data_IF_881950102154
#
_entry.id   IF_881950102154
#
_cell.length_a   1.000
_cell.length_b   1.000
_cell.length_c   1.000
_cell.angle_alpha   90.00
_cell.angle_beta   90.00
_cell.angle_gamma   90.00
#
_symmetry.space_group_name_H-M   'P 1'
#
loop_
_entity.id
_entity.type
_entity.pdbx_description
1 polymer ?
#
# COMPACT_ATOMS: atom_id res chain seq x y z
N UNK A 1 -23.18 -29.88 -9.56
CA UNK A 1 -21.76 -30.44 -9.46
C UNK A 1 -20.42 -29.65 -10.45
N UNK A 2 -20.59 -29.17 -10.97
CA UNK A 2 -19.61 -28.85 -12.14
C UNK A 2 -19.28 -27.18 -11.27
N UNK A 3 -19.87 -26.48 -10.72
CA UNK A 3 -19.50 -25.15 -9.84
C UNK A 3 -18.47 -25.73 -8.33
N UNK A 4 -19.86 -26.84 -7.87
CA UNK A 4 -18.71 -27.26 -6.58
C UNK A 4 -17.00 -27.91 -6.64
N UNK A 5 -17.31 -28.55 -7.92
CA UNK A 5 -15.81 -29.35 -8.32
C UNK A 5 -14.96 -27.99 -8.88
N UNK A 6 -15.31 -26.69 -9.66
CA UNK A 6 -14.13 -25.78 -9.27
C UNK A 6 -13.99 -24.87 -7.82
N UNK A 7 -14.62 -24.70 -7.27
CA UNK A 7 -14.54 -23.78 -5.95
C UNK A 7 -13.83 -25.28 -5.16
N UNK A 8 -14.08 -26.20 -5.42
CA UNK A 8 -13.43 -27.12 -3.86
C UNK A 8 -11.64 -27.09 -4.90
N UNK A 9 -11.43 -27.40 -6.32
CA UNK A 9 -10.51 -27.06 -6.84
C UNK A 9 -9.76 -25.60 -6.63
N UNK A 10 -10.09 -24.52 -6.57
CA UNK A 10 -10.07 -23.43 -6.42
C UNK A 10 -9.23 -23.02 -5.19
N UNK A 11 -9.82 -23.91 -4.21
CA UNK A 11 -9.71 -24.01 -2.18
C UNK A 11 -7.89 -24.60 -1.72
N UNK A 12 -8.11 -25.99 -2.81
CA UNK A 12 -7.11 -27.19 -2.92
C UNK A 12 -5.81 -25.84 -3.79
N UNK A 13 -5.84 -25.09 -4.76
CA UNK A 13 -4.76 -24.23 -5.13
C UNK A 13 -4.55 -23.20 -4.07
N UNK A 14 -5.48 -22.27 -3.47
CA UNK A 14 -5.55 -21.43 -2.93
C UNK A 14 -4.48 -22.07 -1.54
N UNK A 15 -5.71 -23.02 -0.86
CA UNK A 15 -4.14 -23.63 -0.02
C UNK A 15 -2.93 -24.12 -0.20
N UNK A 16 -2.37 -24.68 -1.47
CA UNK A 16 -0.81 -24.93 -2.04
C UNK A 16 0.01 -23.48 -2.35
N UNK A 17 -0.92 -22.94 -2.40
CA UNK A 17 -0.43 -21.17 -2.61
C UNK A 17 0.40 -20.80 -1.63
N UNK A 18 -0.80 -20.66 -0.81
CA UNK A 18 -0.67 -20.52 1.19
C UNK A 18 0.35 -21.12 1.67
N UNK A 19 0.56 -22.26 1.46
CA UNK A 19 1.78 -23.04 2.27
C UNK A 19 3.13 -22.69 1.74
N UNK A 20 3.75 -22.77 -0.01
CA UNK A 20 4.44 -21.96 -0.52
C UNK A 20 5.05 -20.53 0.00
N UNK A 21 3.90 -19.58 0.05
CA UNK A 21 4.22 -18.23 0.99
C UNK A 21 4.60 -18.38 2.19
N UNK A 22 4.09 -19.21 2.49
CA UNK A 22 4.30 -19.97 4.41
C UNK A 22 5.66 -20.03 4.44
N UNK A 23 6.15 -20.48 3.29
CA UNK A 23 7.40 -21.33 3.34
C UNK A 23 8.49 -20.58 2.76
N UNK A 24 8.45 -19.55 2.10
CA UNK A 24 9.28 -18.58 1.55
C UNK A 24 8.87 -17.33 2.28
N UNK A 25 8.14 -16.98 3.84
CA UNK A 25 8.30 -15.99 4.33
C UNK A 25 9.03 -15.89 5.49
N UNK A 26 9.75 -15.06 6.13
CA UNK A 26 10.36 -14.68 7.05
C UNK A 26 10.13 -15.12 7.81
N UNK A 27 11.41 -15.67 8.67
CA UNK A 27 10.53 -16.56 10.46
C UNK A 27 10.43 -15.23 11.29
N UNK A 28 9.23 -15.76 11.80
CA UNK A 28 9.22 -14.38 12.77
C UNK A 28 9.79 -15.03 14.24
N UNK A 29 9.80 -13.42 14.60
CA UNK A 29 11.06 -13.41 16.32
C UNK A 29 10.47 -14.00 17.34
N UNK A 30 10.83 -14.09 18.08
CA UNK A 30 10.72 -14.86 19.20
C UNK A 30 11.08 -14.46 20.88
N UNK A 31 10.88 -14.66 21.59
CA UNK A 31 10.92 -14.44 23.06
C UNK A 31 12.41 -14.76 22.92
N UNK A 32 13.50 -13.91 23.47
CA UNK A 32 15.39 -14.57 23.69
C UNK A 32 16.39 -13.35 23.71
N UNK A 33 17.51 -14.18 23.34
CA UNK A 33 18.56 -12.73 23.49
C UNK A 33 18.61 -12.56 21.93
N UNK A 34 19.00 -10.98 21.69
CA UNK A 34 19.46 -10.85 20.50
C UNK A 34 20.26 -10.06 20.77
N UNK A 35 20.94 -9.83 19.27
CA UNK A 35 22.43 -8.91 19.59
C UNK A 35 22.33 -7.74 18.10
N UNK A 36 22.41 -6.55 18.63
CA UNK A 36 22.00 -5.76 18.12
C UNK A 36 24.32 -4.66 17.33
N UNK A 37 24.33 -5.14 16.25
CA UNK A 37 25.59 -4.84 15.74
C UNK A 37 25.65 -3.31 15.04
N UNK A 38 26.23 -2.33 15.56
CA UNK A 38 26.19 -0.72 15.68
C UNK A 38 27.43 -0.84 14.24
N UNK A 39 27.35 -1.34 13.11
CA UNK A 39 28.68 -0.90 12.09
C UNK A 39 28.59 0.59 11.41
N UNK A 40 29.65 1.19 11.78
CA UNK A 40 29.89 2.15 11.27
C UNK A 40 31.62 2.44 10.81
N UNK A 41 31.76 4.06 10.21
CA UNK A 41 33.17 3.58 9.51
C UNK A 41 33.89 5.39 9.97
N UNK A 42 34.59 5.53 10.29
CA UNK A 42 35.83 6.69 10.70
C UNK A 42 37.06 6.43 10.15
N UNK A 43 37.30 7.49 9.16
CA UNK A 43 38.99 7.46 8.93
C UNK A 43 39.27 6.74 8.17
N UNK A 44 38.60 5.73 7.43
CA UNK A 44 38.63 4.47 6.53
C UNK A 44 38.77 3.49 7.90
N UNK A 45 38.35 3.13 8.77
CA UNK A 45 38.34 2.39 9.56
C UNK A 45 37.14 1.95 9.55
N UNK A 46 36.19 0.40 9.60
CA UNK A 46 35.35 -0.17 10.23
C UNK A 46 35.25 -0.29 11.60
N UNK A 47 34.34 0.17 12.60
CA UNK A 47 34.42 -0.27 13.92
C UNK A 47 32.86 -0.93 13.99
N UNK A 48 32.80 -1.98 15.06
CA UNK A 48 31.55 -2.42 15.43
C UNK A 48 31.36 -2.28 17.15
N UNK A 49 30.03 -2.03 17.29
CA UNK A 49 29.60 -2.33 18.72
C UNK A 49 28.51 -3.09 18.69
N UNK A 50 28.92 -4.38 19.79
CA UNK A 50 27.87 -5.22 19.70
C UNK A 50 27.00 -5.01 20.81
N UNK A 51 25.46 -5.42 20.78
CA UNK A 51 24.84 -4.91 21.96
C UNK A 51 23.75 -5.59 22.27
N UNK A 52 24.25 -6.74 23.29
CA UNK A 52 23.14 -7.83 23.96
C UNK A 52 21.84 -7.49 24.20
N UNK A 53 20.82 -7.73 23.74
CA UNK A 53 19.65 -7.37 24.20
C UNK A 53 18.33 -8.31 24.37
N UNK A 54 17.14 -8.24 25.10
CA UNK A 54 16.14 -9.66 25.22
C UNK A 54 14.50 -8.64 24.62
N UNK A 55 14.12 -9.62 24.44
CA UNK A 55 12.65 -9.38 23.82
C UNK A 55 12.21 -10.37 24.95
N UNK A 56 10.85 -9.62 25.73
CA UNK A 56 10.10 -10.55 26.61
C UNK A 56 10.46 -10.68 28.00
N UNK A 57 11.63 -10.32 28.51
CA UNK A 57 11.80 -10.44 29.93
C UNK A 57 11.46 -8.82 30.39
N UNK A 58 11.42 -8.53 31.89
CA UNK A 58 11.31 -7.40 32.41
C UNK A 58 12.65 -6.01 32.16
N UNK A 59 12.36 -5.14 30.74
CA UNK A 59 13.35 -4.61 29.90
C UNK A 59 13.07 -3.22 30.51
N UNK A 60 13.92 -2.86 31.57
CA UNK A 60 14.36 -1.42 31.47
C UNK A 60 15.01 -0.93 30.05
N UNK A 61 15.15 0.28 29.94
CA UNK A 61 16.05 0.69 28.62
C UNK A 61 17.80 0.43 29.02
N UNK A 62 18.20 -0.49 27.89
CA UNK A 62 19.32 -0.95 27.95
C UNK A 62 20.48 0.06 27.26
N UNK A 63 21.37 0.42 28.40
CA UNK A 63 22.03 2.00 27.82
C UNK A 63 23.14 0.78 28.31
N UNK A 64 23.80 0.46 27.49
CA UNK A 64 25.37 0.38 26.42
C UNK A 64 26.22 1.25 26.02
N UNK A 65 27.49 1.36 26.71
CA UNK A 65 28.68 1.77 26.26
C UNK A 65 29.76 1.08 26.14
N UNK A 66 30.33 0.72 24.57
CA UNK A 66 31.23 0.05 24.41
C UNK A 66 32.38 1.62 24.32
N UNK A 67 33.84 1.15 24.42
CA UNK A 67 34.83 1.59 24.25
C UNK A 67 36.01 0.84 22.95
N UNK A 68 35.65 1.58 21.52
CA UNK A 68 36.46 1.09 20.93
C UNK A 68 37.89 1.66 20.44
N UNK A 69 38.73 1.04 20.85
CA UNK A 69 40.13 1.59 20.40
C UNK A 69 40.47 2.11 21.82
N UNK A 70 40.59 1.03 22.61
CA UNK A 70 41.81 1.65 24.16
C UNK A 70 41.52 3.15 24.47
N UNK A 71 40.14 3.29 24.47
CA UNK A 71 39.70 4.40 25.08
C UNK A 71 39.27 5.47 23.84
N UNK A 72 39.81 5.56 22.83
CA UNK A 72 39.62 6.89 21.96
C UNK A 72 37.62 7.13 21.65
N UNK A 73 36.98 6.02 21.19
CA UNK A 73 35.69 6.25 21.15
C UNK A 73 34.71 5.55 21.90
N UNK A 74 33.47 6.56 22.49
CA UNK A 74 32.70 5.43 22.92
C UNK A 74 31.36 5.60 22.07
N UNK A 75 30.49 4.60 22.17
CA UNK A 75 28.95 4.04 21.71
C UNK A 75 28.19 4.02 22.73
N UNK A 76 27.49 5.14 23.10
CA UNK A 76 26.41 4.98 23.94
C UNK A 76 25.16 4.53 23.31
N UNK A 77 24.41 3.15 23.37
CA UNK A 77 23.58 2.71 22.51
C UNK A 77 22.22 2.51 23.85
N UNK A 78 21.25 3.07 23.20
CA UNK A 78 19.36 2.92 23.69
C UNK A 78 18.68 2.00 23.09
N UNK A 79 18.36 0.84 23.75
CA UNK A 79 17.37 -0.01 22.57
C UNK A 79 16.18 0.40 24.00
N UNK A 80 14.70 0.32 23.12
CA UNK A 80 13.44 0.61 23.58
C UNK A 80 13.11 -0.62 24.00
N UNK A 81 12.61 -0.63 25.42
CA UNK A 81 12.18 -2.31 25.75
C UNK A 81 11.00 -3.11 25.36
N UNK A 82 11.02 -3.93 25.21
CA UNK A 82 9.46 -4.76 24.17
C UNK A 82 9.21 -5.63 25.42
N UNK A 83 7.98 -5.40 26.31
CA UNK A 83 7.47 -6.41 26.92
C UNK A 83 6.91 -7.31 26.56
N UNK A 84 6.19 -7.48 25.05
CA UNK A 84 5.31 -8.23 24.53
C UNK A 84 5.93 -7.95 23.31
N UNK A 85 5.63 -9.31 22.11
CA UNK A 85 5.79 -9.28 20.82
C UNK A 85 4.71 -9.25 20.09
N UNK A 86 4.00 -8.06 19.93
CA UNK A 86 2.71 -8.00 19.23
C UNK A 86 2.87 -7.96 17.34
N UNK A 87 2.11 -7.81 16.89
CA UNK A 87 2.03 -7.51 15.48
C UNK A 87 2.07 -5.83 15.21
N UNK A 88 3.35 -5.35 14.58
CA UNK A 88 3.18 -3.64 14.37
C UNK A 88 4.42 -3.03 15.56
N UNK A 89 4.75 -3.56 16.95
CA UNK A 89 5.48 -3.28 17.46
C UNK A 89 6.52 -2.78 16.94
N UNK A 90 6.68 -1.57 16.92
CA UNK A 90 8.19 -0.85 17.01
C UNK A 90 9.19 -0.59 18.18
N UNK A 91 10.47 -1.44 17.35
CA UNK A 91 11.99 -1.70 18.30
C UNK A 91 12.85 -0.46 17.68
N UNK A 92 13.02 0.32 19.04
CA UNK A 92 14.03 1.91 18.66
C UNK A 92 15.07 1.24 18.90
N UNK A 93 16.39 1.16 18.17
CA UNK A 93 17.66 1.49 18.60
C UNK A 93 18.03 3.05 18.25
N UNK A 94 18.75 3.25 19.40
CA UNK A 94 19.35 5.18 19.49
C UNK A 94 20.57 5.00 20.00
N UNK A 95 21.87 5.23 18.43
CA UNK A 95 23.07 5.18 18.89
C UNK A 95 23.45 6.56 18.93
N UNK A 96 24.43 6.72 20.24
CA UNK A 96 24.69 8.43 19.70
C UNK A 96 26.31 7.88 20.61
N UNK A 97 27.53 8.51 19.57
CA UNK A 97 28.90 8.52 19.33
C UNK A 97 29.69 9.37 20.01
N UNK A 98 30.21 9.04 20.98
CA UNK A 98 31.08 10.52 21.72
C UNK A 98 32.60 10.14 22.06
N UNK A 99 33.48 10.62 21.51
CA UNK A 99 34.87 11.08 21.28
C UNK A 99 35.56 11.22 22.92
N UNK A 100 36.31 10.56 23.35
CA UNK A 100 37.50 11.00 24.38
C UNK A 100 37.10 11.72 25.44
N UNK A 101 36.50 12.81 24.75
CA UNK A 101 36.29 13.86 25.87
C UNK A 101 34.59 14.30 26.18
N UNK A 102 33.80 13.08 26.06
CA UNK A 102 32.78 12.48 25.61
C UNK A 102 31.91 13.57 24.83
N UNK A 103 32.66 14.51 23.80
CA UNK A 103 31.73 15.45 23.50
C UNK A 103 30.95 14.73 22.01
N UNK A 104 29.96 15.07 21.27
CA UNK A 104 29.54 14.97 20.80
C UNK A 104 30.23 14.38 18.94
N UNK A 105 30.13 13.26 18.81
CA UNK A 105 30.92 13.53 16.98
C UNK A 105 29.55 13.31 16.08
N UNK A 106 29.48 14.32 15.50
CA UNK A 106 27.88 14.47 15.06
C UNK A 106 28.75 14.08 13.17
N UNK A 107 27.99 14.03 12.32
CA UNK A 107 28.30 13.62 10.54
C UNK A 107 29.13 12.16 10.75
N UNK A 108 29.15 10.80 11.52
CA UNK A 108 29.34 9.93 10.71
C UNK A 108 29.00 9.08 9.55
N UNK A 109 28.96 9.02 8.54
CA UNK A 109 28.39 8.63 7.75
C UNK A 109 28.54 6.78 7.29
N UNK A 110 27.49 6.42 6.75
CA UNK A 110 27.47 5.14 6.44
C UNK A 110 27.17 4.27 7.90
N UNK A 111 26.08 4.71 9.10
CA UNK A 111 26.30 3.66 10.01
C UNK A 111 24.90 2.98 9.40
N UNK A 112 24.90 1.55 10.11
CA UNK A 112 24.32 0.59 9.84
C UNK A 112 23.78 0.14 11.35
N UNK A 113 22.91 -0.73 11.51
CA UNK A 113 22.21 -1.19 12.72
C UNK A 113 22.03 -2.95 11.97
N UNK A 114 22.88 -3.86 12.30
CA UNK A 114 22.54 -5.71 12.11
C UNK A 114 21.80 -6.07 12.99
N UNK A 115 20.84 -6.77 12.74
CA UNK A 115 19.96 -7.48 14.01
C UNK A 115 20.58 -8.84 13.64
N UNK A 116 21.18 -9.28 14.84
CA UNK A 116 21.37 -10.79 14.67
C UNK A 116 20.75 -11.36 15.51
N UNK A 117 19.92 -12.69 15.42
CA UNK A 117 18.61 -13.05 15.91
C UNK A 117 19.32 -14.63 16.58
N UNK A 118 18.79 -15.22 17.07
CA UNK A 118 19.22 -16.48 18.15
C UNK A 118 19.20 -17.59 16.90
N UNK A 119 18.98 -17.50 15.94
CA UNK A 119 18.99 -18.98 14.85
C UNK A 119 20.63 -18.02 13.84
N UNK A 120 21.43 -17.32 14.84
CA UNK A 120 22.22 -16.35 13.56
C UNK A 120 22.04 -16.25 12.68
N UNK A 121 20.76 -15.65 11.88
CA UNK A 121 20.35 -14.41 10.70
C UNK A 121 20.67 -12.97 11.00
N UNK A 122 21.02 -12.46 10.22
CA UNK A 122 21.41 -11.38 10.26
C UNK A 122 20.23 -10.20 9.78
N UNK A 123 19.83 -9.15 9.90
CA UNK A 123 18.94 -8.06 9.59
C UNK A 123 19.52 -6.79 9.27
N UNK A 124 19.72 -6.41 8.31
CA UNK A 124 20.65 -5.12 8.14
C UNK A 124 19.80 -3.88 8.20
N UNK A 125 19.41 -2.81 9.27
CA UNK A 125 19.02 -1.57 9.17
C UNK A 125 19.81 0.15 8.57
N UNK A 126 19.10 0.71 8.32
CA UNK A 126 20.04 2.12 8.32
C UNK A 126 18.91 2.97 9.05
N UNK A 127 19.96 3.76 9.38
CA UNK A 127 19.14 5.19 10.42
C UNK A 127 18.26 5.35 9.45
N UNK A 128 17.09 5.80 10.15
CA UNK A 128 15.52 6.18 9.68
C UNK A 128 15.61 7.89 10.18
N UNK A 129 16.18 8.03 11.12
CA UNK A 129 16.56 9.44 11.20
C UNK A 129 17.86 9.96 11.89
N UNK A 130 18.45 11.45 12.04
CA UNK A 130 19.58 11.85 12.68
C UNK A 130 19.15 12.83 13.30
N UNK A 131 19.44 13.18 14.56
CA UNK A 131 18.69 14.52 15.33
C UNK A 131 20.20 15.59 15.28
N UNK A 132 20.17 16.56 14.53
CA UNK A 132 21.18 17.31 14.48
C UNK A 132 21.44 18.22 15.93
N UNK A 133 20.62 18.39 16.71
CA UNK A 133 21.49 19.33 18.10
C UNK A 133 21.66 17.99 19.03
N UNK A 134 21.60 16.24 18.74
CA UNK A 134 21.89 15.76 19.67
C UNK A 134 22.94 14.57 19.07
N UNK A 135 22.79 14.28 18.09
CA UNK A 135 23.70 13.60 17.26
C UNK A 135 23.61 12.16 17.40
N UNK A 136 21.72 12.13 17.61
CA UNK A 136 21.45 10.61 18.04
C UNK A 136 20.79 10.32 16.87
N UNK A 137 21.29 9.34 16.40
CA UNK A 137 21.41 8.10 14.94
C UNK A 137 20.06 7.45 15.45
N UNK A 138 18.98 7.20 14.98
CA UNK A 138 17.51 6.31 15.51
C UNK A 138 16.96 5.53 14.20
N UNK A 139 17.56 4.21 15.01
CA UNK A 139 16.67 2.69 13.54
C UNK A 139 15.41 2.08 14.26
N UNK A 140 14.80 2.76 13.74
CA UNK A 140 13.37 2.11 13.63
C UNK A 140 13.24 0.58 13.02
N UNK A 141 12.94 -0.55 14.31
CA UNK A 141 13.23 -2.06 13.53
C UNK A 141 11.48 -2.19 13.87
N UNK A 142 11.20 -2.94 13.39
CA UNK A 142 9.61 -3.57 12.90
C UNK A 142 10.43 -5.18 12.91
N UNK A 143 10.18 -5.49 14.35
CA UNK A 143 10.43 -7.43 14.24
C UNK A 143 8.99 -8.20 13.20
N UNK A 144 9.35 -9.19 13.14
CA UNK A 144 8.98 -9.83 12.30
C UNK A 144 7.71 -10.91 13.28
N UNK A 145 6.25 -10.33 13.32
CA UNK A 145 5.45 -11.06 14.34
C UNK A 145 4.44 -12.12 13.22
N UNK A 146 4.45 -13.37 13.49
CA UNK A 146 3.69 -14.02 12.91
C UNK A 146 3.73 -14.24 11.62
N UNK A 147 4.63 -13.52 10.47
CA UNK A 147 4.89 -13.24 9.87
C UNK A 147 4.28 -14.67 8.45
N UNK A 148 4.82 -15.77 8.49
CA UNK A 148 4.49 -16.74 8.49
C UNK A 148 3.16 -17.25 7.53
N UNK A 149 2.15 -16.96 9.16
CA UNK A 149 0.79 -16.96 9.50
C UNK A 149 0.24 -16.00 8.16
N UNK A 150 0.83 -14.62 8.06
CA UNK A 150 0.39 -13.49 7.13
C UNK A 150 0.54 -13.52 5.94
N UNK A 151 1.86 -14.70 5.81
CA UNK A 151 2.33 -15.04 3.97
C UNK A 151 1.96 -16.22 3.64
N UNK A 152 0.66 -17.00 4.36
CA UNK A 152 -0.21 -18.12 4.16
C UNK A 152 -1.53 -17.30 3.48
N UNK A 153 -1.88 -16.54 4.53
CA UNK A 153 -2.83 -15.72 4.37
C UNK A 153 -3.36 -15.11 2.48
N UNK A 154 -2.20 -13.82 2.71
CA UNK A 154 -1.82 -13.33 1.47
C UNK A 154 -1.31 -14.81 0.14
N UNK A 155 -0.91 -15.65 0.32
CA UNK A 155 -0.89 -16.48 -0.95
C UNK A 155 -2.00 -16.95 -1.47
N UNK A 156 -2.77 -17.24 -0.11
CA UNK A 156 -4.54 -18.58 -1.16
C UNK A 156 -5.12 -17.32 -1.27
N UNK A 157 -5.05 -16.25 -1.01
CA UNK A 157 -5.80 -14.84 -0.96
C UNK A 157 -5.57 -14.43 -2.28
N UNK A 158 -4.85 -13.92 -2.94
CA UNK A 158 -4.33 -13.99 -4.47
C UNK A 158 -4.95 -14.88 -5.14
N UNK A 159 -5.30 -16.23 -5.10
CA UNK A 159 -4.98 -17.00 -5.71
C UNK A 159 -6.64 -16.75 -5.37
N UNK A 160 -7.56 -17.37 -4.53
CA UNK A 160 -9.44 -16.67 -4.54
C UNK A 160 -9.54 -15.79 -4.91
N UNK A 161 -8.60 -14.38 -4.93
CA UNK A 161 -8.91 -13.27 -5.37
C UNK A 161 -8.92 -13.35 -7.20
N UNK A 162 -7.92 -14.23 -7.95
CA UNK A 162 -7.66 -14.21 -9.33
C UNK A 162 -8.89 -15.42 -9.51
N UNK A 163 -9.43 -16.20 -8.68
CA UNK A 163 -10.57 -17.03 -9.05
C UNK A 163 -12.21 -16.37 -8.78
N UNK A 164 -12.18 -14.93 -9.33
CA UNK A 164 -13.34 -14.32 -8.78
C UNK A 164 -14.67 -14.92 -9.34
N UNK A 165 -14.20 -15.31 -10.54
CA UNK A 165 -15.22 -16.18 -11.55
C UNK A 165 -15.95 -17.58 -10.90
N UNK A 166 -15.71 -17.84 -9.45
CA UNK A 166 -15.92 -18.93 -8.71
C UNK A 166 -16.19 -18.69 -7.40
N UNK A 167 -15.38 -17.73 -6.65
CA UNK A 167 -15.72 -17.22 -5.38
C UNK A 167 -15.84 -15.45 -5.63
N UNK A 168 -16.87 -14.56 -5.05
CA UNK A 168 -16.71 -13.42 -5.52
C UNK A 168 -16.22 -12.45 -4.66
N UNK A 169 -15.22 -11.71 -4.85
CA UNK A 169 -14.15 -10.87 -4.51
C UNK A 169 -14.37 -9.96 -3.20
N UNK A 170 -15.74 -10.13 -2.84
CA UNK A 170 -16.12 -9.98 -1.37
C UNK A 170 -15.75 -11.18 -0.23
N UNK A 171 -15.99 -12.13 -0.85
CA UNK A 171 -16.02 -13.56 0.41
C UNK A 171 -14.40 -13.65 0.27
N UNK A 172 -13.52 -13.66 -0.52
CA UNK A 172 -12.34 -13.54 -0.35
C UNK A 172 -11.88 -12.06 0.47
N UNK A 173 -12.17 -10.88 0.31
CA UNK A 173 -12.01 -9.67 1.15
C UNK A 173 -12.14 -10.44 3.10
N UNK A 174 -13.12 -10.76 2.97
CA UNK A 174 -14.26 -11.09 4.13
C UNK A 174 -12.78 -12.44 4.79
N UNK A 175 -12.42 -13.15 4.07
CA UNK A 175 -12.18 -14.69 4.13
C UNK A 175 -10.85 -14.11 4.82
N UNK A 176 -9.78 -13.04 4.05
CA UNK A 176 -8.78 -12.58 4.57
C UNK A 176 -8.15 -11.76 5.94
N UNK A 177 -9.61 -10.91 6.23
CA UNK A 177 -10.00 -10.82 7.89
C UNK A 177 -9.73 -12.00 9.08
N UNK A 178 -10.70 -12.89 8.51
CA UNK A 178 -11.12 -13.81 8.84
C UNK A 178 -9.67 -14.60 9.45
N UNK A 179 -9.54 -15.00 8.52
CA UNK A 179 -7.94 -15.67 8.43
C UNK A 179 -6.72 -15.23 9.54
N UNK A 180 -7.00 -14.05 9.54
CA UNK A 180 -5.69 -13.35 9.82
C UNK A 180 -6.23 -13.11 11.14
N UNK A 181 -7.62 -12.79 11.79
CA UNK A 181 -7.98 -12.97 13.58
C UNK A 181 -7.31 -14.59 13.78
N UNK A 182 -8.11 -15.46 12.81
CA UNK A 182 -8.10 -17.17 13.75
C UNK A 182 -6.40 -17.20 13.72
N UNK A 183 -5.74 -17.05 12.71
CA UNK A 183 -4.34 -17.25 13.34
C UNK A 183 -3.51 -16.14 14.20
N UNK A 184 -4.60 -15.26 14.68
CA UNK A 184 -4.30 -14.09 15.66
C UNK A 184 -3.07 -13.30 14.94
N UNK A 185 -2.73 -13.37 13.94
CA UNK A 185 -1.72 -12.13 12.97
C UNK A 185 -2.75 -10.56 13.73
N UNK A 186 -4.12 -10.23 13.21
CA UNK A 186 -4.27 -9.26 14.13
C UNK A 186 -5.37 -9.45 15.26
N UNK A 187 -5.53 -8.29 16.59
CA UNK A 187 -6.30 -8.33 17.37
C UNK A 187 -7.74 -9.00 16.42
N UNK A 188 -8.32 -9.56 18.00
CA UNK A 188 -10.11 -9.62 17.75
C UNK A 188 -10.74 -8.49 18.28
N UNK A 189 -10.56 -7.18 18.65
CA UNK A 189 -11.05 -6.50 18.99
C UNK A 189 -11.87 -5.56 18.03
N UNK A 190 -11.24 -5.44 16.84
CA UNK A 190 -11.78 -4.77 16.00
C UNK A 190 -11.23 -4.71 14.79
N UNK A 191 -11.04 -6.24 13.92
CA UNK A 191 -10.45 -6.72 13.09
C UNK A 191 -10.99 -6.11 11.37
N UNK A 192 -12.09 -5.20 11.50
CA UNK A 192 -12.98 -4.71 10.33
C UNK A 192 -12.79 -3.57 10.33
N UNK A 193 -12.22 -2.59 11.30
CA UNK A 193 -11.64 -1.58 11.20
C UNK A 193 -11.35 -0.68 9.50
N UNK A 194 -10.34 -1.54 8.87
CA UNK A 194 -9.80 -1.07 7.81
C UNK A 194 -11.24 -1.04 6.66
N UNK A 195 -12.41 -1.91 7.07
CA UNK A 195 -13.06 -1.35 5.99
C UNK A 195 -14.12 -0.51 6.17
N UNK A 196 -13.76 0.59 6.91
CA UNK A 196 -14.26 1.86 7.99
C UNK A 196 -13.31 2.83 7.98
N UNK A 197 -12.03 2.89 6.92
CA UNK A 197 -11.71 4.23 6.54
C UNK A 197 -12.05 5.38 5.97
N UNK A 198 -11.21 6.39 6.07
CA UNK A 198 -12.38 7.70 5.67
C UNK A 198 -12.54 7.62 4.00
N UNK A 199 -11.13 6.96 3.05
CA UNK A 199 -10.99 6.78 2.18
C UNK A 199 -12.25 5.91 1.08
N UNK A 200 -12.10 4.84 2.17
CA UNK A 200 -13.69 3.86 1.81
C UNK A 200 -14.42 4.59 1.61
N UNK A 201 -14.56 5.59 2.68
CA UNK A 201 -16.23 6.41 3.19
C UNK A 201 -16.45 7.14 1.93
N UNK A 202 -15.54 8.06 1.54
CA UNK A 202 -15.23 8.72 0.36
C UNK A 202 -16.15 8.20 -0.88
N UNK A 203 -15.36 7.23 -1.45
CA UNK A 203 -15.45 6.27 -1.98
C UNK A 203 -17.39 5.90 -2.10
N UNK A 204 -17.72 5.53 -0.66
CA UNK A 204 -19.18 4.77 -1.00
C UNK A 204 -19.88 6.22 -1.33
N UNK A 205 -19.39 7.29 -0.08
CA UNK A 205 -20.16 8.80 -0.93
C UNK A 205 -20.03 9.32 -2.12
N UNK A 206 -19.02 9.04 -2.95
CA UNK A 206 -19.26 9.13 -4.60
C UNK A 206 -19.87 8.26 -5.35
N UNK A 207 -19.81 7.10 -5.09
CA UNK A 207 -20.66 5.52 -5.67
C UNK A 207 -22.24 6.61 -5.15
N UNK A 208 -22.54 6.90 -4.33
CA UNK A 208 -23.96 7.31 -3.86
C UNK A 208 -24.57 8.74 -5.16
N UNK A 209 -22.95 10.09 -5.11
CA UNK A 209 -23.35 10.63 -5.61
C UNK A 209 -23.40 10.49 -7.45
N UNK A 210 -23.12 9.91 -7.58
CA UNK A 210 -23.22 9.06 -9.10
C UNK A 210 -24.43 8.06 -9.34
N UNK A 211 -24.96 7.66 -8.35
CA UNK A 211 -26.01 7.06 -8.33
C UNK A 211 -27.12 7.86 -8.76
N UNK A 212 -27.02 9.10 -8.01
CA UNK A 212 -28.20 10.42 -8.38
C UNK A 212 -28.30 10.99 -9.69
N UNK A 213 -26.81 11.11 -9.83
CA UNK A 213 -26.13 12.32 -11.02
C UNK A 213 -27.18 10.78 -12.08
N UNK A 214 -26.98 9.67 -12.58
CA UNK A 214 -27.55 8.72 -12.85
C UNK A 214 -28.86 8.84 -13.21
N UNK A 215 -29.96 8.88 -11.99
CA UNK A 215 -31.07 8.83 -11.45
C UNK A 215 -31.69 9.84 -12.42
N UNK A 216 -31.41 11.25 -12.28
CA UNK A 216 -31.84 12.46 -12.75
C UNK A 216 -31.28 12.58 -14.47
N UNK A 217 -30.94 11.51 -15.21
CA UNK A 217 -30.32 11.67 -15.96
C UNK A 217 -29.76 12.92 -16.62
N UNK A 218 -28.66 13.44 -15.66
CA UNK A 218 -27.58 14.49 -15.58
C UNK A 218 -26.51 14.48 -16.73
N UNK A 219 -25.90 13.40 -16.68
CA UNK A 219 -25.06 12.61 -17.16
C UNK A 219 -25.74 12.35 -19.00
N UNK A 220 -26.65 12.21 -18.99
CA UNK A 220 -27.39 11.87 -20.67
C UNK A 220 -27.63 13.67 -21.59
N UNK A 221 -28.09 14.67 -19.97
CA UNK A 221 -28.50 15.74 -20.49
C UNK A 221 -27.22 16.47 -20.68
N UNK A 222 -26.12 16.53 -20.38
CA UNK A 222 -24.58 17.01 -20.45
C UNK A 222 -23.78 16.07 -21.76
N UNK A 223 -24.20 15.34 -21.57
CA UNK A 223 -23.62 14.12 -22.89
C UNK A 223 -24.50 14.82 -24.12
N UNK A 224 -25.79 14.87 -24.13
CA UNK A 224 -26.73 15.63 -25.29
C UNK A 224 -26.06 17.06 -25.48
N UNK A 225 -26.26 18.13 -24.61
CA UNK A 225 -25.60 18.81 -24.54
C UNK A 225 -23.96 19.66 -25.61
N UNK A 226 -23.54 18.91 -25.29
CA UNK A 226 -22.07 18.23 -26.11
C UNK A 226 -21.67 18.00 -27.06
N UNK A 227 -22.56 16.94 -27.05
CA UNK A 227 -22.79 16.49 -28.70
C UNK A 227 -23.54 17.31 -29.67
N UNK A 228 -24.55 17.85 -29.43
CA UNK A 228 -25.35 18.97 -30.08
C UNK A 228 -24.32 20.33 -30.23
N UNK A 229 -22.84 20.39 -30.01
CA UNK A 229 -21.86 21.32 -30.13
C UNK A 229 -21.07 20.96 -31.13
N UNK A 230 -21.02 19.69 -31.14
CA UNK A 230 -20.46 19.11 -32.41
C UNK A 230 -20.58 18.91 -33.69
N UNK A 231 -19.89 19.93 -34.35
CA UNK A 231 -19.69 20.09 -35.59
C UNK A 231 -19.58 19.11 -37.34
N UNK A 232 -18.30 18.54 -36.69
CA UNK A 232 -17.51 18.03 -37.25
C UNK A 232 -16.91 16.53 -37.21
N UNK A 233 -16.92 15.23 -37.87
CA UNK A 233 -16.09 13.92 -37.61
C UNK A 233 -14.59 14.11 -36.39
N UNK A 234 -14.00 15.34 -36.57
CA UNK A 234 -12.84 15.55 -35.80
C UNK A 234 -13.49 16.03 -34.24
N UNK A 235 -14.23 16.88 -34.64
CA UNK A 235 -14.55 17.57 -33.15
C UNK A 235 -15.83 16.76 -32.62
N UNK A 236 -16.27 15.69 -33.35
CA UNK A 236 -17.45 14.70 -32.28
C UNK A 236 -16.71 13.61 -31.53
N UNK A 237 -15.11 13.75 -32.43
CA UNK A 237 -13.84 12.08 -31.69
C UNK A 237 -13.21 12.94 -30.58
N UNK A 238 -12.75 14.65 -30.55
CA UNK A 238 -12.50 15.17 -29.53
C UNK A 238 -13.07 15.72 -28.23
N UNK A 239 -14.72 15.94 -28.59
CA UNK A 239 -15.29 15.95 -27.66
C UNK A 239 -16.10 15.21 -26.55
N UNK A 240 -16.46 14.07 -27.49
CA UNK A 240 -16.85 13.19 -26.92
C UNK A 240 -15.65 11.78 -25.96
N UNK A 241 -14.46 12.25 -26.81
CA UNK A 241 -13.26 11.92 -25.83
C UNK A 241 -13.17 12.45 -24.69
N UNK A 242 -13.65 13.85 -24.64
CA UNK A 242 -13.37 14.73 -23.45
C UNK A 242 -14.56 14.36 -22.56
N UNK A 243 -15.69 14.36 -23.21
CA UNK A 243 -16.93 13.90 -21.75
C UNK A 243 -16.85 12.69 -21.61
N UNK A 244 -16.25 11.63 -22.09
CA UNK A 244 -15.97 10.33 -21.56
C UNK A 244 -15.41 10.46 -20.23
N UNK A 245 -13.84 10.68 -20.16
CA UNK A 245 -12.90 10.92 -19.41
C UNK A 245 -13.42 12.10 -18.25
N UNK A 246 -13.98 13.15 -18.57
CA UNK A 246 -15.10 13.71 -17.62
C UNK A 246 -15.89 13.29 -16.88
N UNK A 247 -17.14 12.58 -17.14
CA UNK A 247 -17.69 11.54 -16.68
C UNK A 247 -17.33 10.74 -15.86
N UNK A 248 -16.22 10.15 -16.56
CA UNK A 248 -15.12 9.11 -16.04
C UNK A 248 -14.81 9.15 -14.56
N UNK A 249 -14.29 10.35 -14.40
CA UNK A 249 -13.82 11.41 -12.99
C UNK A 249 -14.80 11.02 -12.15
N UNK A 250 -15.98 10.66 -12.66
CA UNK A 250 -17.07 11.05 -11.10
C UNK A 250 -17.84 9.86 -10.88
N UNK A 251 -18.35 9.15 -12.56
CA UNK A 251 -18.73 7.55 -12.86
C UNK A 251 -17.93 6.60 -13.04
N UNK A 252 -18.12 5.47 -13.01
CA UNK A 252 -17.62 4.08 -13.41
C UNK A 252 -17.19 4.05 -14.75
N UNK A 253 -15.82 4.10 -15.06
CA UNK A 253 -15.60 3.73 -16.42
C UNK A 253 -16.38 3.18 -17.29
N UNK A 254 -17.58 1.93 -17.25
CA UNK A 254 -18.36 1.25 -17.61
C UNK A 254 -19.45 2.28 -17.75
N UNK A 255 -19.51 2.60 -16.26
CA UNK A 255 -20.97 3.81 -16.84
C UNK A 255 -20.98 4.68 -17.70
N UNK A 256 -19.81 5.64 -17.34
CA UNK A 256 -18.95 6.53 -18.61
C UNK A 256 -19.58 6.05 -20.14
N UNK A 257 -18.88 5.04 -20.58
CA UNK A 257 -19.26 4.71 -21.92
C UNK A 257 -20.71 4.31 -22.07
N UNK A 258 -21.54 3.61 -21.15
CA UNK A 258 -22.49 2.79 -21.18
C UNK A 258 -23.68 4.57 -21.51
N UNK A 259 -23.52 5.16 -21.03
CA UNK A 259 -24.19 6.61 -21.40
C UNK A 259 -23.59 6.98 -23.03
N UNK A 260 -23.06 6.86 -23.65
CA UNK A 260 -22.02 7.05 -24.59
C UNK A 260 -22.17 6.67 -26.01
N UNK A 261 -22.24 5.67 -25.53
CA UNK A 261 -22.26 4.07 -26.57
C UNK A 261 -23.37 4.74 -27.76
N UNK A 262 -25.02 4.35 -26.80
CA UNK A 262 -26.28 4.89 -27.77
C UNK A 262 -26.45 6.33 -28.34
N UNK A 263 -25.94 7.10 -28.36
CA UNK A 263 -25.37 8.54 -28.53
C UNK A 263 -24.37 8.36 -29.82
N UNK A 264 -23.89 8.13 -29.36
CA UNK A 264 -22.21 7.96 -30.70
C UNK A 264 -22.92 7.07 -32.00
N UNK A 265 -23.66 5.84 -31.85
CA UNK A 265 -24.12 5.25 -32.76
C UNK A 265 -25.12 5.87 -33.51
N UNK A 266 -25.53 6.82 -32.75
CA UNK A 266 -26.93 7.60 -33.54
C UNK A 266 -25.95 8.66 -34.52
N UNK A 267 -25.31 9.07 -33.96
CA UNK A 267 -24.68 9.77 -34.85
C UNK A 267 -23.32 9.30 -36.02
N UNK A 268 -22.91 8.08 -35.80
CA UNK A 268 -22.33 7.66 -37.16
C UNK A 268 -23.08 7.19 -37.62
N UNK A 269 -24.21 6.90 -37.67
CA UNK A 269 -25.42 6.29 -38.51
C UNK A 269 -25.89 7.50 -39.29
N UNK A 270 -25.91 8.61 -38.78
CA UNK A 270 -26.72 10.24 -39.21
C UNK A 270 -25.33 10.52 -40.27
N UNK A 271 -23.88 10.29 -39.71
CA UNK A 271 -22.95 11.39 -40.47
C UNK A 271 -22.30 10.15 -41.88
N UNK A 272 -23.21 9.26 -42.12
CA UNK A 272 -23.00 7.68 -42.74
C UNK A 272 -21.23 7.70 -43.08
N UNK A 273 -20.90 7.36 -41.61
CA UNK A 273 -19.94 7.05 -40.84
C UNK A 273 -19.71 6.05 -40.58
N UNK A 274 -20.22 4.72 -41.01
CA UNK A 274 -20.76 3.49 -40.75
C UNK A 274 -19.37 2.73 -41.29
N UNK A 275 -18.25 3.07 -42.08
CA UNK A 275 -16.88 2.53 -42.20
C UNK A 275 -16.47 1.76 -40.83
N UNK A 276 -16.23 0.90 -40.77
CA UNK A 276 -15.17 0.17 -39.72
C UNK A 276 -14.43 0.64 -39.04
N UNK A 277 -13.78 1.33 -40.43
CA UNK A 277 -12.30 1.97 -39.26
C UNK A 277 -12.67 2.83 -38.30
N UNK A 278 -13.70 4.00 -38.82
CA UNK A 278 -14.13 5.04 -37.97
C UNK A 278 -14.96 5.00 -36.40
N UNK A 279 -15.73 4.12 -36.91
CA UNK A 279 -16.34 3.38 -35.24
C UNK A 279 -15.69 2.80 -34.89
N UNK A 280 -14.33 2.18 -35.04
CA UNK A 280 -13.43 1.10 -34.77
C UNK A 280 -12.12 2.05 -33.29
N UNK A 281 -12.32 3.50 -34.56
CA UNK A 281 -11.31 4.24 -33.61
C UNK A 281 -11.79 5.00 -32.82
N UNK A 282 -13.51 5.37 -32.83
CA UNK A 282 -13.85 6.20 -32.08
C UNK A 282 -14.40 5.39 -30.47
N UNK A 283 -14.77 4.20 -31.04
CA UNK A 283 -15.06 3.14 -29.97
C UNK A 283 -13.87 2.90 -28.50
N UNK A 284 -12.55 2.89 -29.69
CA UNK A 284 -11.02 2.48 -28.75
C UNK A 284 -10.75 4.22 -28.31
N UNK A 285 -11.11 4.85 -28.22
CA UNK A 285 -11.05 6.22 -27.86
C UNK A 285 -11.98 6.33 -26.57
N UNK A 286 -12.97 6.05 -26.99
CA UNK A 286 -13.63 6.42 -26.06
C UNK A 286 -13.39 5.19 -24.14
N UNK A 287 -13.00 4.17 -24.97
CA UNK A 287 -12.91 3.20 -23.89
C UNK A 287 -11.32 3.70 -23.58
N UNK A 288 -10.66 3.98 -24.07
CA UNK A 288 -9.31 4.90 -23.57
C UNK A 288 -9.76 5.94 -22.50
N UNK A 289 -10.31 7.00 -23.49
CA UNK A 289 -10.74 8.36 -22.45
C UNK A 289 -11.44 8.06 -21.07
N UNK A 290 -12.47 6.87 -20.77
CA UNK A 290 -13.29 6.36 -19.41
C UNK A 290 -11.77 5.50 -18.89
N UNK A 291 -11.05 4.99 -19.25
CA UNK A 291 -10.10 4.81 -18.67
C UNK A 291 -9.01 5.32 -17.75
N UNK A 292 -8.66 6.54 -18.63
CA UNK A 292 -7.66 7.78 -18.11
C UNK A 292 -8.70 8.51 -17.18
N UNK A 293 -9.86 9.17 -18.24
CA UNK A 293 -10.63 9.98 -17.05
C UNK A 293 -10.66 9.31 -15.67
N UNK A 294 -11.25 7.93 -15.59
CA UNK A 294 -11.16 7.05 -14.23
C UNK A 294 -9.90 7.33 -13.09
N UNK A 295 -8.96 7.97 -13.73
CA UNK A 295 -7.34 8.23 -12.79
C UNK A 295 -7.48 9.43 -12.36
N UNK A 296 -8.35 10.36 -12.85
CA UNK A 296 -8.01 11.69 -11.61
C UNK A 296 -9.01 12.37 -10.77
N UNK A 297 -9.94 11.21 -10.41
CA UNK A 297 -10.21 11.30 -8.87
C UNK A 297 -10.23 10.25 -7.88
N UNK A 298 -10.28 10.33 -6.79
CA UNK A 298 -9.91 8.54 -5.97
C UNK A 298 -11.89 8.07 -6.60
N UNK A 299 -12.78 8.81 -6.35
CA UNK A 299 -14.26 8.38 -6.63
C UNK A 299 -14.00 7.30 -8.28
N UNK A 300 -13.49 7.88 -9.58
CA UNK A 300 -13.52 6.96 -10.53
C UNK A 300 -12.92 5.90 -10.49
N UNK A 301 -11.92 5.53 -9.73
CA UNK A 301 -11.71 3.68 -10.04
C UNK A 301 -11.15 3.12 -8.82
N UNK A 302 -11.50 1.91 -8.16
CA UNK A 302 -11.15 1.54 -6.87
C UNK A 302 -9.76 1.25 -6.50
N UNK A 303 -8.50 1.27 -8.02
CA UNK A 303 -7.18 1.26 -7.51
C UNK A 303 -7.04 2.70 -7.26
N UNK A 304 -7.35 3.70 -7.43
CA UNK A 304 -6.93 4.80 -6.81
C UNK A 304 -7.28 4.99 -5.30
N UNK A 305 -8.30 4.44 -4.80
CA UNK A 305 -8.38 3.91 -3.51
C UNK A 305 -7.86 3.52 -3.23
N UNK A 306 -7.44 2.56 -3.47
CA UNK A 306 -6.36 1.60 -2.64
C UNK A 306 -5.15 2.07 -2.54
N UNK A 307 -4.77 2.89 -3.31
CA UNK A 307 -3.40 3.22 -3.86
C UNK A 307 -2.76 4.46 -3.07
N UNK A 308 -4.08 5.42 -2.71
CA UNK A 308 -3.98 6.13 -2.08
C UNK A 308 -3.97 5.56 -0.38
N UNK A 309 -4.97 4.89 -0.06
CA UNK A 309 -4.31 4.04 1.13
C UNK A 309 -2.86 4.14 1.66
N UNK A 310 -2.70 2.87 0.59
CA UNK A 310 -1.07 2.46 0.38
C UNK A 310 -0.26 3.49 0.94
N UNK A 311 -0.03 4.71 0.42
CA UNK A 311 0.33 5.75 0.28
C UNK A 311 0.36 6.70 1.35
N UNK A 312 -0.63 6.75 2.32
CA UNK A 312 -0.72 7.13 3.59
C UNK A 312 -0.41 6.24 4.32
N UNK A 313 -0.23 4.88 4.39
CA UNK A 313 0.05 3.91 5.28
C UNK A 313 1.12 3.62 4.93
N UNK A 314 1.96 3.71 3.79
CA UNK A 314 3.75 3.12 4.05
C UNK A 314 4.78 4.65 3.82
N UNK A 315 4.06 5.38 3.09
CA UNK A 315 4.88 6.74 3.22
C UNK A 315 4.66 7.88 4.13
N UNK A 316 3.17 8.02 4.22
CA UNK A 316 2.74 9.22 5.08
C UNK A 316 2.87 8.87 6.65
N UNK A 317 3.04 7.76 7.20
CA UNK A 317 2.83 7.11 8.26
C UNK A 317 1.64 7.24 9.07
N UNK A 318 0.78 6.57 8.30
CA UNK A 318 -0.85 6.97 8.69
C UNK A 318 -1.38 8.17 8.44
N UNK A 319 -0.83 9.36 8.86
CA UNK A 319 -1.47 10.35 8.31
C UNK A 319 -2.44 10.05 6.90
N UNK A 320 -3.28 10.73 6.58
CA UNK A 320 -4.33 11.18 6.06
C UNK A 320 -4.00 12.34 4.83
N UNK A 321 -2.29 12.11 4.12
CA UNK A 321 -1.58 12.99 3.76
C UNK A 321 -2.67 13.31 2.14
N UNK A 322 -2.61 11.86 1.36
CA UNK A 322 -2.99 11.79 0.22
C UNK A 322 -5.12 11.53 0.46
N UNK A 323 -5.44 12.84 0.32
CA UNK A 323 -6.55 13.20 -0.02
C UNK A 323 -7.42 13.35 -0.96
N UNK A 324 -8.40 13.45 -1.24
CA UNK A 324 -9.38 13.65 -2.29
C UNK A 324 -8.72 14.96 -3.51
N UNK A 325 -8.65 16.11 -2.57
CA UNK A 325 -7.63 17.09 -2.99
C UNK A 325 -6.65 16.77 -3.96
N UNK A 326 -5.55 16.43 -2.88
CA UNK A 326 -4.19 16.44 -3.65
C UNK A 326 -4.71 14.94 -4.44
N UNK A 327 -4.98 13.89 -4.36
CA UNK A 327 -5.10 13.23 -5.41
C UNK A 327 -5.51 13.69 -6.98
N UNK A 328 -6.40 14.64 -6.86
CA UNK A 328 -7.20 15.57 -8.05
C UNK A 328 -5.90 16.37 -8.89
N UNK A 329 -5.45 16.94 -7.83
CA UNK A 329 -3.54 17.49 -8.19
C UNK A 329 -2.77 16.59 -8.80
N UNK A 330 -3.11 15.17 -8.42
CA UNK A 330 -1.60 13.84 -8.84
C UNK A 330 -2.18 13.37 -9.97
N UNK A 331 -3.58 13.58 -10.58
CA UNK A 331 -4.45 12.35 -11.44
C UNK A 331 -5.13 13.32 -12.44
N UNK A 332 -5.68 14.59 -12.16
CA UNK A 332 -5.84 15.25 -13.11
C UNK A 332 -5.09 15.47 -14.07
N UNK A 333 -3.88 15.94 -13.87
CA UNK A 333 -2.95 16.33 -15.29
C UNK A 333 -2.86 14.97 -16.08
N UNK A 334 -3.06 13.85 -16.03
CA UNK A 334 -2.98 12.66 -16.40
C UNK A 334 -3.60 12.16 -17.28
#
# INVERSE_FOLDING_TARGET
MKYLYKLVLLIMIAIISGTLMYMVTPVSWSEGKYTAEIVFKIDNNTYRALVPFYIGKSSEEIHYTEVIDGNKLSVAVNISSLKTLAPGTILYVRAKFLDNNKTILPGIANIKCDIVLPDGRTYEYYASSVDSDTGIYTFKIQPYVKAREAGFVFGSAIVLFAGASVLHYVVTGLYSTIALVILGVIGSKDPFQYYMSNIVLIFIAGSGLELIIKENGLDERVARLLLRLSRSPYTLIISSTFLVSFLSMWTSNTAATYVMLPLILVILNKVGLTDMKYSSILLVSLAVAASVGGTATLIGTPPNIIAAGFLNDLIYGGMEYIDFTRWLYIGFPA
#
